data_IF_365076245684
#
_entry.id   IF_365076245684
#
_cell.length_a   1.000
_cell.length_b   1.000
_cell.length_c   1.000
_cell.angle_alpha   90.00
_cell.angle_beta   90.00
_cell.angle_gamma   90.00
#
_symmetry.space_group_name_H-M   'P 1'
#
loop_
_entity.id
_entity.type
_entity.pdbx_description
1 polymer ?
#
# COMPACT_ATOMS: atom_id res chain seq x y z
N UNK A 1 8.77 -28.22 -18.66
CA UNK A 1 7.12 -28.34 -18.15
C UNK A 1 7.02 -26.60 -18.46
N UNK A 2 6.01 -26.27 -19.08
CA UNK A 2 4.97 -25.25 -19.13
C UNK A 2 5.11 -24.25 -17.88
N UNK A 3 5.73 -22.61 -17.66
CA UNK A 3 6.07 -22.37 -16.43
C UNK A 3 4.36 -22.08 -15.57
N UNK A 4 3.14 -22.38 -17.13
CA UNK A 4 1.84 -22.21 -16.14
C UNK A 4 1.16 -23.09 -15.63
N UNK A 5 1.77 -24.56 -16.49
CA UNK A 5 1.10 -25.60 -15.26
C UNK A 5 2.23 -25.88 -14.30
N UNK A 6 2.89 -25.08 -13.95
CA UNK A 6 3.85 -25.13 -12.34
C UNK A 6 3.06 -24.28 -11.73
N UNK A 7 2.47 -23.33 -12.13
CA UNK A 7 2.13 -22.20 -11.50
C UNK A 7 0.53 -22.89 -11.08
N UNK A 8 -0.34 -23.45 -12.07
CA UNK A 8 -1.63 -23.67 -11.88
C UNK A 8 -1.91 -25.20 -11.02
N UNK A 9 -0.56 -25.78 -11.14
CA UNK A 9 -0.14 -26.79 -9.75
C UNK A 9 -0.08 -26.58 -8.15
N UNK A 10 0.99 -25.42 -8.39
CA UNK A 10 1.35 -24.86 -7.01
C UNK A 10 0.34 -23.78 -6.52
N UNK A 11 -0.59 -23.32 -7.25
CA UNK A 11 -1.77 -22.75 -7.11
C UNK A 11 -3.20 -23.61 -6.49
N UNK A 12 -3.01 -25.25 -6.76
CA UNK A 12 -3.84 -26.27 -6.54
C UNK A 12 -3.25 -26.83 -5.14
N UNK A 13 -2.27 -26.75 -4.73
CA UNK A 13 -1.69 -27.37 -3.67
C UNK A 13 -1.95 -26.52 -2.55
N UNK A 14 -1.39 -24.37 -2.50
CA UNK A 14 -1.98 -23.76 -1.98
C UNK A 14 -3.07 -23.54 -1.37
N UNK A 15 -4.26 -23.95 -2.12
CA UNK A 15 -5.74 -23.55 -2.09
C UNK A 15 -6.25 -23.53 -0.65
N UNK A 16 -6.89 -22.65 -0.17
CA UNK A 16 -7.73 -22.47 1.15
C UNK A 16 -8.70 -21.92 0.34
N UNK A 17 -10.18 -22.64 0.53
CA UNK A 17 -11.76 -22.32 0.48
C UNK A 17 -11.82 -20.58 1.05
N UNK A 18 -12.72 -19.66 0.28
CA UNK A 18 -12.43 -18.63 0.72
C UNK A 18 -11.63 -17.31 0.49
N UNK A 19 -10.17 -17.71 0.19
CA UNK A 19 -8.71 -17.46 0.48
C UNK A 19 -8.69 -17.30 -1.33
N UNK A 20 -8.12 -15.87 -1.43
CA UNK A 20 -7.29 -15.52 -3.18
C UNK A 20 -5.84 -15.91 -2.08
N UNK A 21 -5.19 -15.95 -2.87
CA UNK A 21 -3.75 -16.53 -3.24
C UNK A 21 -3.26 -15.92 -4.08
N UNK A 22 -2.08 -15.11 -3.56
CA UNK A 22 -0.31 -14.80 -4.20
C UNK A 22 0.70 -15.48 -3.67
N UNK A 23 1.72 -15.71 -4.43
CA UNK A 23 3.12 -16.59 -4.22
C UNK A 23 4.40 -16.71 -5.15
N UNK A 24 5.56 -16.59 -4.88
CA UNK A 24 6.50 -16.31 -5.74
C UNK A 24 7.65 -17.66 -5.47
N UNK A 25 7.83 -18.29 -6.42
CA UNK A 25 8.86 -19.26 -6.27
C UNK A 25 10.59 -18.82 -6.83
N UNK A 26 11.10 -19.01 -5.30
CA UNK A 26 13.10 -18.51 -5.65
C UNK A 26 13.25 -19.92 -4.68
N UNK A 27 14.52 -19.94 -5.39
CA UNK A 27 15.62 -21.38 -4.87
C UNK A 27 14.89 -22.82 -4.29
N UNK A 28 14.19 -22.96 -4.58
CA UNK A 28 13.15 -24.06 -4.62
C UNK A 28 12.30 -23.96 -3.16
N UNK A 29 12.33 -22.64 -2.79
CA UNK A 29 11.02 -22.30 -1.95
C UNK A 29 9.85 -21.31 -2.50
N UNK A 30 8.85 -21.72 -1.96
CA UNK A 30 7.58 -21.18 -2.41
C UNK A 30 6.79 -20.14 -1.23
N UNK A 31 7.01 -19.13 -1.43
CA UNK A 31 6.47 -17.94 -0.23
C UNK A 31 4.78 -17.74 -0.79
N UNK A 32 4.21 -17.83 -0.25
CA UNK A 32 2.82 -17.38 -0.52
C UNK A 32 2.08 -16.43 0.65
N UNK A 33 0.52 -15.96 0.49
CA UNK A 33 -0.07 -15.64 0.81
C UNK A 33 -1.17 -15.80 1.11
N UNK A 34 -2.08 -16.01 1.21
CA UNK A 34 -4.07 -16.09 2.06
C UNK A 34 -4.12 -14.24 2.01
N UNK A 35 -5.63 -13.92 1.27
CA UNK A 35 -6.34 -12.93 1.86
C UNK A 35 -8.02 -13.47 1.32
N UNK A 36 -8.57 -13.36 2.63
CA UNK A 36 -10.09 -13.78 2.61
C UNK A 36 -10.93 -13.04 1.45
N UNK A 37 -11.58 -13.94 0.52
CA UNK A 37 -11.96 -13.25 -0.18
C UNK A 37 -13.46 -12.17 0.18
N UNK A 38 -13.78 -12.26 1.25
CA UNK A 38 -14.80 -11.26 1.82
C UNK A 38 -14.31 -9.64 2.68
N UNK A 39 -12.73 -10.08 2.73
CA UNK A 39 -12.01 -8.87 3.71
C UNK A 39 -12.12 -7.52 2.91
N UNK A 40 -12.88 -6.94 3.61
CA UNK A 40 -12.74 -5.19 2.93
C UNK A 40 -11.82 -4.17 3.72
N UNK A 41 -10.68 -4.60 3.03
CA UNK A 41 -9.40 -4.22 3.78
C UNK A 41 -8.35 -3.63 2.94
N UNK A 42 -7.69 -2.24 2.97
CA UNK A 42 -6.68 -1.62 2.21
C UNK A 42 -5.14 -2.60 2.14
N UNK A 43 -5.37 -3.85 1.27
CA UNK A 43 -4.24 -5.23 1.25
C UNK A 43 -5.22 -5.51 0.11
N UNK A 44 -4.19 -7.04 -0.21
CA UNK A 44 -4.60 -8.38 -0.60
C UNK A 44 -3.46 -9.20 -0.79
N UNK A 45 -3.78 -10.59 -1.22
CA UNK A 45 -2.53 -11.75 -0.90
C UNK A 45 -1.38 -11.05 -1.92
N UNK A 46 -1.77 -10.46 -2.92
CA UNK A 46 -0.35 -9.58 -3.61
C UNK A 46 0.10 -8.37 -2.44
N UNK A 47 -0.22 -7.71 -2.09
CA UNK A 47 0.11 -6.64 -0.96
C UNK A 47 0.88 -7.44 0.31
N UNK A 48 -0.10 -8.48 0.30
CA UNK A 48 0.68 -8.83 2.14
C UNK A 48 1.51 -10.04 1.91
N UNK A 49 2.00 -10.28 0.74
CA UNK A 49 3.05 -10.99 0.43
C UNK A 49 3.95 -10.21 0.12
N UNK A 50 3.82 -9.13 -0.51
CA UNK A 50 4.59 -8.00 -1.04
C UNK A 50 5.38 -7.57 0.19
N UNK A 51 4.15 -7.21 1.13
CA UNK A 51 5.09 -6.30 2.71
C UNK A 51 5.59 -7.76 3.39
N UNK A 52 5.08 -8.44 3.59
CA UNK A 52 5.96 -9.08 4.50
C UNK A 52 6.85 -10.63 4.08
N UNK A 53 7.57 -10.12 2.64
CA UNK A 53 8.89 -10.57 2.05
C UNK A 53 9.73 -9.44 2.54
N UNK A 54 9.41 -8.13 2.30
CA UNK A 54 10.35 -7.19 2.80
C UNK A 54 10.73 -7.59 4.68
N UNK A 55 9.55 -7.43 5.26
CA UNK A 55 9.91 -7.54 6.77
C UNK A 55 10.54 -8.83 7.09
N UNK A 56 10.28 -9.78 6.25
CA UNK A 56 10.94 -10.97 7.03
C UNK A 56 12.66 -11.23 6.33
N UNK A 57 12.84 -10.65 4.97
CA UNK A 57 13.78 -10.91 4.45
C UNK A 57 14.42 -9.89 3.71
N UNK A 58 14.97 -8.93 4.85
CA UNK A 58 15.81 -8.03 4.34
C UNK A 58 16.72 -8.25 3.67
N UNK A 59 17.34 -7.08 2.73
CA UNK A 59 18.31 -7.33 1.75
C UNK A 59 17.90 -8.37 0.95
N UNK A 60 17.46 -9.25 0.96
CA UNK A 60 16.89 -10.64 0.42
C UNK A 60 15.64 -10.65 -0.67
N UNK A 61 15.01 -9.63 -0.48
CA UNK A 61 13.39 -9.31 -0.61
C UNK A 61 13.55 -9.19 -2.36
N UNK A 62 14.51 -8.44 -2.26
CA UNK A 62 14.50 -8.33 -4.23
C UNK A 62 15.44 -8.99 -4.86
N UNK A 63 15.87 -10.67 -4.22
CA UNK A 63 15.84 -11.26 -5.06
C UNK A 63 14.98 -11.93 -5.11
N UNK A 64 14.18 -12.49 -4.54
CA UNK A 64 13.14 -13.08 -4.18
C UNK A 64 12.10 -12.57 -5.19
N UNK A 65 11.56 -11.12 -5.15
CA UNK A 65 10.81 -10.10 -6.22
C UNK A 65 11.13 -9.35 -7.68
N UNK A 66 12.49 -10.41 -8.29
CA UNK A 66 12.78 -10.60 -9.28
C UNK A 66 12.03 -11.44 -10.21
N UNK A 67 11.54 -12.58 -9.47
CA UNK A 67 10.76 -14.23 -9.94
C UNK A 67 9.20 -13.19 -10.16
N UNK A 68 8.63 -14.00 -10.44
CA UNK A 68 7.05 -13.88 -11.24
C UNK A 68 6.63 -13.88 -10.03
N UNK A 69 5.81 -13.01 -9.37
CA UNK A 69 4.26 -13.38 -8.57
C UNK A 69 3.36 -14.07 -9.68
N UNK A 70 2.52 -14.73 -9.22
CA UNK A 70 1.37 -15.62 -9.63
C UNK A 70 -0.21 -15.25 -8.36
N UNK A 71 -1.06 -14.88 -9.00
CA UNK A 71 -2.37 -14.72 -8.32
C UNK A 71 -3.45 -15.17 -8.54
N UNK A 72 -4.24 -15.75 -7.92
CA UNK A 72 -5.82 -16.35 -8.51
C UNK A 72 -6.78 -15.31 -8.61
N UNK A 73 -6.62 -13.98 -7.65
CA UNK A 73 -7.26 -12.77 -7.84
C UNK A 73 -6.63 -11.95 -9.29
N UNK A 74 -7.65 -11.29 -9.80
CA UNK A 74 -7.29 -10.21 -11.02
C UNK A 74 -6.14 -8.72 -9.95
N UNK A 75 -5.75 -8.65 -10.57
CA UNK A 75 -4.61 -7.49 -10.21
C UNK A 75 -5.14 -5.91 -10.21
N UNK A 76 -5.75 -5.98 -9.35
CA UNK A 76 -6.21 -3.93 -8.91
C UNK A 76 -5.32 -3.26 -9.41
N UNK A 77 -5.54 -1.97 -9.54
CA UNK A 77 -4.41 -0.81 -9.42
C UNK A 77 -3.71 -0.52 -8.16
N UNK A 78 -4.30 -1.16 -7.06
CA UNK A 78 -3.17 -0.97 -6.04
C UNK A 78 -2.35 -2.28 -6.30
N UNK A 79 -2.52 -3.35 -6.51
CA UNK A 79 -1.85 -4.65 -6.98
C UNK A 79 -0.66 -4.07 -7.97
N UNK A 80 -1.33 -3.71 -9.31
CA UNK A 80 -0.31 -3.10 -10.34
C UNK A 80 0.86 -2.15 -9.96
N UNK A 81 0.15 -0.82 -9.17
CA UNK A 81 1.16 -0.03 -8.27
C UNK A 81 2.02 -0.55 -7.34
N UNK A 82 1.95 -1.06 -6.84
CA UNK A 82 2.56 -1.89 -5.63
C UNK A 82 4.08 -2.98 -6.48
N UNK A 83 3.21 -3.68 -7.27
CA UNK A 83 4.21 -4.53 -8.14
C UNK A 83 5.49 -3.63 -8.82
N UNK A 84 4.87 -2.75 -9.58
CA UNK A 84 5.29 -1.68 -10.27
C UNK A 84 6.90 -1.17 -9.15
N UNK A 85 6.60 -0.89 -8.63
CA UNK A 85 7.44 -0.19 -6.85
C UNK A 85 8.41 -1.35 -6.57
N UNK A 86 8.24 -2.60 -6.66
CA UNK A 86 9.17 -3.48 -5.36
C UNK A 86 9.52 -4.65 -6.41
N UNK A 87 8.63 -4.89 -7.44
CA UNK A 87 8.94 -6.51 -8.09
C UNK A 87 8.60 -6.25 -9.97
N UNK A 88 8.94 -7.44 -10.23
CA UNK A 88 9.84 -7.36 -11.63
C UNK A 88 7.70 -7.43 -12.58
N UNK A 89 7.70 -8.76 -11.98
CA UNK A 89 6.24 -8.95 -13.26
C UNK A 89 5.56 -9.74 -12.36
N UNK A 90 3.55 -9.52 -12.63
CA UNK A 90 3.05 -10.63 -11.91
C UNK A 90 2.44 -11.22 -12.96
N UNK A 91 1.63 -12.74 -12.65
CA UNK A 91 0.80 -12.99 -13.62
C UNK A 91 -0.96 -13.04 -12.53
N UNK A 92 -1.63 -13.07 -12.78
CA UNK A 92 -3.61 -12.54 -12.22
C UNK A 92 -3.99 -14.09 -12.94
N UNK A 93 -5.09 -14.33 -12.29
CA UNK A 93 -6.03 -15.30 -12.52
C UNK A 93 -5.89 -16.75 -13.06
N UNK A 94 -4.47 -16.71 -12.21
CA UNK A 94 -4.46 -18.73 -11.97
C UNK A 94 -5.14 -19.82 -11.79
N UNK A 95 -5.23 -20.52 -12.70
CA UNK A 95 -6.74 -21.25 -12.14
C UNK A 95 -6.12 -22.29 -11.27
N UNK A 96 -6.32 -22.49 -10.19
CA UNK A 96 -5.79 -23.94 -9.32
C UNK A 96 -5.89 -25.30 -10.37
N UNK A 97 -5.31 -25.73 -10.87
CA UNK A 97 -5.39 -27.25 -11.18
C UNK A 97 -4.57 -28.20 -11.18
N UNK A 98 -4.82 -29.65 -11.01
CA UNK A 98 -4.14 -30.75 -10.22
C UNK A 98 -3.19 -31.31 -11.80
N UNK A 99 -2.13 -31.10 -11.94
CA UNK A 99 -1.25 -31.21 -13.04
C UNK A 99 -0.05 -32.33 -12.78
N UNK A 100 -0.62 -33.40 -11.53
CA UNK A 100 0.13 -34.66 -11.30
C UNK A 100 1.88 -34.49 -10.84
N UNK A 101 2.43 -32.96 -10.79
CA UNK A 101 3.77 -32.81 -10.65
C UNK A 101 4.18 -33.16 -9.42
N UNK A 102 5.37 -33.42 -9.07
CA UNK A 102 6.15 -33.90 -8.15
C UNK A 102 7.08 -32.56 -7.56
N UNK A 103 6.08 -31.93 -6.34
CA UNK A 103 6.66 -30.73 -6.32
C UNK A 103 7.61 -30.98 -5.10
N UNK A 104 9.18 -30.35 -5.20
CA UNK A 104 10.04 -30.45 -3.96
C UNK A 104 10.41 -29.32 -3.50
N UNK A 105 9.27 -28.60 -3.59
CA UNK A 105 9.59 -27.21 -2.97
C UNK A 105 9.36 -27.15 -1.57
N UNK A 106 10.33 -25.83 -0.88
CA UNK A 106 9.59 -25.61 0.64
C UNK A 106 8.53 -24.88 0.66
N UNK A 107 7.40 -24.54 1.30
CA UNK A 107 6.94 -23.77 1.35
C UNK A 107 6.62 -22.49 2.55
N UNK A 108 6.70 -21.82 2.16
CA UNK A 108 6.64 -20.46 3.66
C UNK A 108 5.42 -19.17 3.36
N UNK A 109 4.47 -19.53 4.17
CA UNK A 109 2.89 -18.71 4.58
C UNK A 109 3.69 -17.35 4.97
N UNK A 110 3.45 -16.38 4.39
CA UNK A 110 3.47 -14.80 5.05
C UNK A 110 2.37 -14.35 5.68
N UNK A 111 2.58 -14.67 6.95
CA UNK A 111 1.71 -14.46 7.84
C UNK A 111 0.54 -15.66 7.73
N UNK A 112 -0.42 -15.43 8.97
CA UNK A 112 -1.81 -16.23 9.04
C UNK A 112 -2.77 -15.83 8.34
N UNK A 113 -3.08 -16.49 7.10
CA UNK A 113 -4.20 -16.17 6.50
C UNK A 113 -5.34 -15.27 6.83
N UNK A 114 -6.06 -15.17 8.07
CA UNK A 114 -6.81 -14.46 8.81
C UNK A 114 -6.41 -13.12 9.13
N UNK A 115 -5.03 -12.76 9.22
CA UNK A 115 -4.42 -11.73 9.18
C UNK A 115 -4.81 -10.72 7.73
N UNK A 116 -5.55 -9.48 7.68
CA UNK A 116 -6.00 -9.19 6.27
C UNK A 116 -4.84 -8.35 6.08
N UNK A 117 -4.07 -7.39 7.06
CA UNK A 117 -3.38 -6.53 6.97
C UNK A 117 -2.31 -6.73 7.28
N UNK A 118 -1.27 -6.62 6.67
CA UNK A 118 0.30 -7.39 7.21
C UNK A 118 0.89 -6.42 8.37
N UNK A 119 1.11 -6.92 9.54
CA UNK A 119 1.55 -6.11 11.05
C UNK A 119 2.46 -5.47 10.55
N UNK A 120 2.75 -3.89 10.19
CA UNK A 120 3.78 -3.51 10.23
C UNK A 120 5.07 -3.44 11.64
N UNK A 121 5.80 -4.34 11.71
CA UNK A 121 6.45 -3.69 12.92
C UNK A 121 7.25 -2.66 12.99
N UNK A 122 8.10 -2.37 12.37
CA UNK A 122 8.39 -1.18 11.69
C UNK A 122 8.52 -0.04 11.78
N UNK A 123 6.83 0.22 11.89
CA UNK A 123 6.62 2.00 11.81
C UNK A 123 7.01 2.29 12.84
N UNK A 124 7.58 3.43 12.52
CA UNK A 124 7.71 4.70 13.62
C UNK A 124 6.50 5.06 14.53
N UNK A 125 6.88 5.40 15.51
CA UNK A 125 5.29 5.86 16.15
C UNK A 125 5.15 7.56 16.11
N UNK A 126 5.26 8.22 15.25
CA UNK A 126 5.12 9.76 14.77
C UNK A 126 4.24 10.28 16.38
N UNK A 127 5.26 11.46 16.73
CA UNK A 127 4.34 12.28 17.69
C UNK A 127 3.53 12.96 17.63
N UNK A 128 1.62 12.74 17.59
CA UNK A 128 1.02 13.97 17.06
C UNK A 128 0.55 14.75 17.65
N UNK A 129 0.79 15.76 18.21
CA UNK A 129 0.49 17.31 19.54
C UNK A 129 -0.54 17.97 19.08
N UNK A 130 -1.47 17.52 18.69
CA UNK A 130 -2.39 18.50 18.10
C UNK A 130 -3.80 18.10 18.25
N UNK A 131 -5.05 18.53 18.95
CA UNK A 131 -6.45 18.34 18.81
C UNK A 131 -7.05 17.78 17.77
N UNK A 132 -8.02 17.22 17.94
CA UNK A 132 -9.08 16.13 17.53
C UNK A 132 -8.82 16.93 15.97
N UNK A 133 -9.21 17.99 15.72
CA UNK A 133 -10.10 18.74 14.60
C UNK A 133 -9.29 19.51 14.32
N UNK A 134 -8.51 19.67 12.65
CA UNK A 134 -8.00 20.88 12.16
C UNK A 134 -8.95 21.91 11.64
N UNK A 135 -10.14 21.63 11.65
CA UNK A 135 -10.89 22.60 10.91
C UNK A 135 -11.67 23.35 11.94
N UNK A 136 -11.28 24.88 12.16
CA UNK A 136 -11.80 25.95 13.42
C UNK A 136 -12.92 26.59 12.42
N UNK A 137 -14.04 25.98 11.60
CA UNK A 137 -15.23 26.78 11.36
C UNK A 137 -14.68 27.55 10.46
N UNK A 138 -13.18 27.91 9.78
CA UNK A 138 -12.90 28.99 9.11
C UNK A 138 -13.36 28.80 7.28
N UNK A 139 -12.61 29.12 6.06
CA UNK A 139 -12.38 29.28 5.31
C UNK A 139 -11.97 28.19 4.68
N UNK A 140 -12.25 27.22 3.73
CA UNK A 140 -12.01 26.16 3.06
C UNK A 140 -10.46 26.47 2.92
N UNK A 141 -9.48 27.40 2.80
CA UNK A 141 -8.59 27.82 2.28
C UNK A 141 -8.06 27.65 3.65
N UNK A 142 -8.05 28.06 4.87
CA UNK A 142 -7.24 28.42 5.85
C UNK A 142 -7.17 26.48 6.26
N UNK A 143 -8.34 26.12 6.26
CA UNK A 143 -8.17 24.82 6.94
C UNK A 143 -7.70 23.86 5.91
N UNK A 144 -7.01 23.76 4.70
CA UNK A 144 -6.18 23.51 3.56
C UNK A 144 -4.77 24.08 4.26
N UNK A 145 -4.63 25.20 4.42
CA UNK A 145 -3.09 25.71 4.69
C UNK A 145 -2.33 25.17 6.23
N UNK A 146 -3.84 24.38 7.57
CA UNK A 146 -3.29 23.98 8.70
C UNK A 146 -3.50 22.85 8.13
N UNK A 147 -4.13 21.94 7.29
CA UNK A 147 -3.99 20.13 6.87
C UNK A 147 -2.67 20.24 6.29
N UNK A 148 -2.01 21.45 5.67
CA UNK A 148 -0.68 21.10 5.11
C UNK A 148 0.34 21.12 5.76
N UNK A 149 0.18 21.97 7.13
CA UNK A 149 1.37 22.60 8.16
C UNK A 149 1.48 21.45 9.25
N UNK A 150 0.33 20.43 9.62
CA UNK A 150 -0.10 19.57 10.08
C UNK A 150 1.05 18.61 9.53
N UNK A 151 0.80 18.10 8.18
CA UNK A 151 1.66 17.15 7.11
C UNK A 151 3.35 17.30 6.95
N UNK A 152 3.25 18.88 7.58
CA UNK A 152 5.01 19.14 6.71
C UNK A 152 5.43 18.66 8.54
N UNK A 153 4.93 19.18 10.02
CA UNK A 153 5.29 19.05 10.52
C UNK A 153 5.58 17.13 11.34
N UNK A 154 4.47 16.26 10.34
CA UNK A 154 4.63 14.95 10.50
C UNK A 154 6.02 14.58 9.72
N UNK A 155 5.76 15.16 8.65
CA UNK A 155 7.09 14.76 7.17
C UNK A 155 8.64 15.14 8.54
N UNK A 156 8.43 15.90 8.72
CA UNK A 156 10.05 17.04 9.34
C UNK A 156 10.32 15.82 10.88
N UNK A 157 9.27 14.79 11.14
CA UNK A 157 9.77 13.69 12.31
C UNK A 157 10.61 12.79 11.77
N UNK A 158 10.65 12.67 10.34
CA UNK A 158 10.86 11.05 9.35
C UNK A 158 12.37 11.58 9.57
N UNK A 159 13.61 10.68 10.33
CA UNK A 159 15.04 10.91 10.29
C UNK A 159 15.41 10.93 9.11
N UNK A 160 16.42 11.82 8.66
CA UNK A 160 17.18 11.98 7.63
C UNK A 160 18.64 12.02 8.37
N UNK A 161 19.70 11.17 7.31
CA UNK A 161 20.69 11.57 7.27
C UNK A 161 21.89 11.82 5.93
N UNK A 162 22.98 11.42 5.78
CA UNK A 162 23.93 11.68 4.98
C UNK A 162 23.87 10.70 3.77
N UNK A 163 23.17 9.88 4.09
CA UNK A 163 23.18 8.85 2.73
C UNK A 163 22.08 8.31 2.34
N UNK A 164 21.57 9.20 1.61
CA UNK A 164 20.05 8.99 1.10
C UNK A 164 19.09 8.05 1.32
N UNK A 165 20.11 6.65 0.11
CA UNK A 165 19.47 5.53 -0.07
C UNK A 165 19.47 4.81 1.64
N UNK A 166 19.86 5.06 2.53
CA UNK A 166 19.58 4.55 3.62
C UNK A 166 18.47 5.23 4.69
N UNK A 167 18.09 5.95 4.06
CA UNK A 167 17.06 6.80 5.34
C UNK A 167 15.87 6.88 4.29
N UNK A 168 15.00 7.08 5.16
CA UNK A 168 12.94 7.47 4.47
C UNK A 168 13.38 8.79 3.90
N UNK A 169 12.75 8.72 2.74
CA UNK A 169 12.23 10.76 2.20
C UNK A 169 11.08 11.25 3.45
N UNK A 170 11.51 12.54 3.85
CA UNK A 170 10.25 13.35 4.89
C UNK A 170 9.22 13.75 4.10
N UNK A 171 7.96 12.41 4.09
CA UNK A 171 6.92 12.38 3.44
C UNK A 171 6.38 11.90 4.64
N UNK A 172 4.64 12.58 4.71
CA UNK A 172 3.95 12.40 5.77
C UNK A 172 2.54 12.67 4.97
N UNK A 173 1.33 12.31 5.54
CA UNK A 173 0.20 12.14 4.67
C UNK A 173 -0.86 12.22 5.69
N UNK A 174 -1.55 13.06 5.54
CA UNK A 174 -2.68 13.45 6.63
C UNK A 174 -3.81 12.96 6.16
N UNK A 175 -5.03 12.36 6.50
CA UNK A 175 -6.83 12.62 6.30
C UNK A 175 -7.57 12.64 7.39
N UNK A 176 -8.49 13.86 6.93
CA UNK A 176 -9.78 14.04 7.70
C UNK A 176 -11.05 13.75 7.29
N UNK A 177 -11.94 14.07 7.85
CA UNK A 177 -13.33 14.01 6.98
C UNK A 177 -13.86 15.21 6.68
N UNK A 178 -14.87 15.53 6.17
CA UNK A 178 -15.54 16.21 5.45
C UNK A 178 -15.71 17.68 6.57
N UNK A 179 -15.60 17.79 8.06
CA UNK A 179 -15.34 18.91 8.83
C UNK A 179 -14.44 18.72 9.26
N UNK A 180 -13.24 17.99 9.02
CA UNK A 180 -11.76 18.68 9.11
C UNK A 180 -11.23 17.73 10.48
N UNK A 181 -11.93 16.91 10.56
CA UNK A 181 -11.68 16.31 12.30
C UNK A 181 -10.91 14.75 11.55
N UNK A 182 -9.70 14.88 12.47
CA UNK A 182 -8.56 13.73 12.08
C UNK A 182 -8.71 12.34 12.13
N UNK A 183 -8.92 11.49 10.64
CA UNK A 183 -9.20 10.06 10.77
C UNK A 183 -7.55 9.52 10.95
N UNK A 184 -6.96 9.59 10.61
CA UNK A 184 -5.49 9.15 9.71
C UNK A 184 -4.26 10.36 9.96
N UNK A 185 -3.36 9.23 10.08
CA UNK A 185 -1.92 9.86 9.71
C UNK A 185 -0.98 9.04 9.13
N UNK A 186 0.03 9.17 8.60
CA UNK A 186 1.27 8.27 8.38
C UNK A 186 2.34 9.12 7.62
N UNK A 187 3.12 8.34 8.37
CA UNK A 187 5.16 8.40 7.67
C UNK A 187 5.41 8.03 6.94
N UNK A 188 6.51 8.38 6.29
CA UNK A 188 7.14 7.20 5.35
C UNK A 188 8.18 6.20 5.87
N UNK A 189 8.37 5.10 6.20
CA UNK A 189 9.45 4.30 6.38
C UNK A 189 9.26 3.45 5.50
N UNK A 190 9.33 3.53 4.15
CA UNK A 190 10.30 2.55 3.12
C UNK A 190 11.54 2.70 3.06
N UNK A 191 12.44 2.88 3.75
CA UNK A 191 14.15 2.66 4.32
C UNK A 191 14.24 1.17 4.57
N UNK A 192 13.12 1.13 5.36
CA UNK A 192 12.76 -0.52 5.98
C UNK A 192 12.34 -1.42 5.13
N UNK A 193 11.04 -1.22 3.90
CA UNK A 193 9.94 -1.87 3.30
C UNK A 193 9.45 -1.33 2.64
N UNK A 194 10.03 -1.22 1.46
CA UNK A 194 9.85 -0.36 -0.04
C UNK A 194 8.74 0.04 -0.03
N UNK A 195 7.65 -0.62 0.56
CA UNK A 195 6.10 -0.39 0.37
C UNK A 195 5.64 0.49 1.82
N UNK A 196 6.10 0.79 2.55
CA UNK A 196 5.60 1.09 3.69
C UNK A 196 5.47 2.74 3.03
N UNK A 197 4.88 3.41 1.99
CA UNK A 197 5.17 4.68 1.92
C UNK A 197 3.82 5.44 2.95
N UNK A 198 4.20 7.20 3.50
CA UNK A 198 2.83 7.33 4.39
C UNK A 198 1.65 7.07 3.68
N UNK A 199 1.07 7.24 2.56
CA UNK A 199 -0.13 7.41 2.16
C UNK A 199 -0.56 5.39 2.79
N UNK A 200 0.02 4.34 2.36
CA UNK A 200 -0.16 3.43 2.80
C UNK A 200 -0.39 2.83 4.41
N UNK A 201 0.84 3.63 5.29
CA UNK A 201 0.94 3.37 6.38
C UNK A 201 -0.62 4.13 6.94
N UNK A 202 -0.54 5.72 6.50
CA UNK A 202 -1.78 5.85 6.56
C UNK A 202 -3.59 5.36 6.45
N UNK A 203 -3.53 4.66 6.08
CA UNK A 203 -5.02 3.58 5.53
C UNK A 203 -4.86 2.91 6.20
N UNK A 204 -3.15 1.73 5.85
CA UNK A 204 -3.40 0.68 6.93
C UNK A 204 -3.56 1.25 8.64
N UNK A 205 -2.96 2.02 8.85
CA UNK A 205 -3.42 2.21 10.32
C UNK A 205 -4.96 3.09 10.53
N UNK A 206 -5.37 3.24 9.47
CA UNK A 206 -6.88 4.03 9.75
C UNK A 206 -7.77 2.81 9.78
N UNK A 207 -7.43 1.47 8.79
CA UNK A 207 -8.20 0.44 9.21
C UNK A 207 -7.94 -0.30 10.28
N UNK A 208 -6.80 -0.22 10.83
CA UNK A 208 -6.74 -1.28 12.16
C UNK A 208 -7.49 -0.38 13.10
N UNK A 209 -7.69 1.16 13.04
CA UNK A 209 -8.11 1.56 14.44
C UNK A 209 -10.33 1.60 14.24
N UNK A 210 -10.56 1.70 13.10
CA UNK A 210 -11.81 1.97 12.64
C UNK A 210 -12.37 0.42 11.72
N UNK A 211 -11.95 -0.05 11.39
CA UNK A 211 -12.14 -0.83 10.35
C UNK A 211 -13.36 -0.66 9.09
N UNK A 212 -12.84 0.44 8.54
CA UNK A 212 -13.90 1.53 7.49
C UNK A 212 -13.30 1.54 6.77
N UNK A 213 -13.51 2.13 5.30
CA UNK A 213 -13.01 2.20 4.26
C UNK A 213 -12.71 4.25 4.41
N UNK A 214 -12.41 4.72 3.72
CA UNK A 214 -11.99 6.43 3.40
C UNK A 214 -13.44 6.70 3.25
N UNK A 215 -14.31 7.74 4.67
CA UNK A 215 -15.37 7.82 4.41
C UNK A 215 -15.43 9.00 3.28
N UNK A 216 -17.04 9.33 2.18
CA UNK A 216 -17.10 10.24 1.62
C UNK A 216 -16.65 11.78 1.59
N UNK A 217 -16.80 12.58 0.89
CA UNK A 217 -15.90 13.83 0.95
C UNK A 217 -14.82 14.38 1.57
N UNK A 218 -14.13 13.29 2.38
CA UNK A 218 -13.02 13.14 2.95
C UNK A 218 -11.71 14.07 2.04
N UNK A 219 -10.37 14.23 3.18
CA UNK A 219 -10.07 15.23 2.25
C UNK A 219 -8.35 14.35 2.65
N UNK A 220 -7.72 13.73 2.02
CA UNK A 220 -6.14 13.66 2.17
C UNK A 220 -5.15 14.61 1.51
N UNK A 221 -4.44 15.10 2.13
CA UNK A 221 -3.27 15.47 2.02
C UNK A 221 -1.98 14.83 2.03
N UNK A 222 -0.75 14.95 1.27
CA UNK A 222 0.14 13.89 1.36
C UNK A 222 1.77 15.32 0.73
N UNK A 223 2.34 14.64 1.87
CA UNK A 223 3.37 16.02 1.14
C UNK A 223 3.65 16.03 -0.09
N UNK A 224 4.03 14.87 -0.68
CA UNK A 224 4.16 14.81 -1.98
C UNK A 224 3.37 14.45 -2.99
N UNK A 225 3.05 14.07 -4.16
CA UNK A 225 1.94 13.82 -5.21
C UNK A 225 2.03 12.17 -4.88
N UNK A 226 0.95 11.51 -4.50
CA UNK A 226 0.88 9.67 -4.50
C UNK A 226 1.58 8.50 -5.66
N UNK A 227 2.13 8.23 -5.24
CA UNK A 227 2.56 7.05 -6.71
C UNK A 227 1.15 6.07 -6.86
N UNK A 228 1.75 5.51 -7.82
CA UNK A 228 1.12 4.29 -8.58
C UNK A 228 -0.01 3.85 -7.62
N UNK A 229 1.13 3.05 -6.42
CA UNK A 229 0.51 2.09 -5.62
C UNK A 229 -0.28 2.89 -4.78
N UNK A 230 0.25 4.19 -4.15
CA UNK A 230 -0.43 4.94 -2.94
C UNK A 230 -1.68 5.29 -3.39
N UNK A 231 -1.76 5.71 -5.06
CA UNK A 231 -2.88 6.33 -5.39
C UNK A 231 -4.06 5.30 -5.89
N UNK A 232 -3.46 3.87 -6.04
CA UNK A 232 -4.62 2.61 -6.34
C UNK A 232 -5.07 2.41 -4.61
N UNK A 233 -3.93 2.19 -3.89
CA UNK A 233 -4.93 2.05 -2.39
C UNK A 233 -6.03 2.96 -2.06
N UNK A 234 -5.73 3.98 -2.42
CA UNK A 234 -6.32 5.69 -1.77
C UNK A 234 -7.28 5.10 -2.87
N UNK A 235 -7.85 5.61 -4.06
CA UNK A 235 -9.24 4.79 -5.17
C UNK A 235 -9.66 3.34 -4.98
N UNK A 236 -9.24 2.54 -4.15
CA UNK A 236 -10.00 1.23 -4.13
C UNK A 236 -10.42 0.90 -2.92
N UNK A 237 -9.89 1.79 -1.95
CA UNK A 237 -10.09 1.83 -0.14
C UNK A 237 -10.74 3.45 0.42
N UNK A 238 -11.52 3.97 -1.11
CA UNK A 238 -12.66 4.83 -0.92
C UNK A 238 -14.10 4.27 -0.85
N UNK A 239 -14.86 4.40 -0.17
CA UNK A 239 -16.30 4.14 -0.25
C UNK A 239 -16.77 4.88 -1.50
N UNK A 240 -16.64 6.24 -1.77
CA UNK A 240 -17.00 7.25 -2.99
C UNK A 240 -15.71 7.82 -3.25
N UNK A 241 -15.01 7.25 -4.13
CA UNK A 241 -13.85 7.90 -4.90
C UNK A 241 -13.56 9.22 -5.75
N UNK A 242 -15.21 9.57 -6.44
CA UNK A 242 -15.76 10.81 -6.81
C UNK A 242 -15.79 11.57 -5.86
N UNK A 243 -16.26 11.63 -4.57
CA UNK A 243 -16.33 12.57 -3.47
C UNK A 243 -15.15 12.26 -2.83
N UNK A 244 -13.83 11.83 -2.70
CA UNK A 244 -12.37 12.03 -2.76
C UNK A 244 -11.58 13.35 -2.92
N UNK A 245 -10.88 14.39 -2.08
CA UNK A 245 -10.01 15.27 -2.32
C UNK A 245 -8.69 14.87 -1.72
N UNK A 246 -8.13 14.70 -2.78
CA UNK A 246 -6.59 14.46 -2.70
C UNK A 246 -5.44 15.47 -3.15
N UNK A 247 -4.83 16.12 -1.79
CA UNK A 247 -3.68 17.04 -2.18
C UNK A 247 -2.60 17.11 -2.11
N UNK A 248 -1.69 17.42 -2.89
CA UNK A 248 -0.13 17.35 -2.66
C UNK A 248 0.74 18.99 -3.25
N UNK A 249 2.06 18.97 -2.47
CA UNK A 249 2.76 19.70 -2.26
C UNK A 249 3.82 20.04 -3.44
N UNK A 250 4.04 18.70 -3.19
CA UNK A 250 5.83 18.61 -4.26
C UNK A 250 5.56 17.19 -5.42
N UNK A 251 5.50 17.65 -6.79
CA UNK A 251 5.85 16.70 -7.77
C UNK A 251 7.12 16.22 -8.10
N UNK A 252 6.92 14.64 -7.36
CA UNK A 252 8.05 14.14 -8.51
C UNK A 252 7.98 13.96 -9.88
N UNK A 253 9.15 13.77 -10.64
CA UNK A 253 9.20 14.07 -12.07
C UNK A 253 9.27 12.19 -12.13
N UNK A 254 9.15 11.77 -11.00
CA UNK A 254 9.02 10.23 -11.77
C UNK A 254 8.10 9.71 -12.87
N UNK A 255 8.34 8.13 -12.88
CA UNK A 255 6.85 7.71 -13.80
C UNK A 255 6.21 6.85 -13.22
N UNK A 256 6.56 7.07 -11.52
CA UNK A 256 5.40 6.66 -10.82
C UNK A 256 4.70 7.28 -9.71
N UNK A 257 4.82 9.01 -10.12
CA UNK A 257 3.72 9.90 -9.61
C UNK A 257 2.73 10.20 -11.12
N UNK A 258 3.05 9.67 -12.03
CA UNK A 258 2.41 10.29 -13.27
C UNK A 258 1.11 8.87 -14.31
N UNK A 259 0.28 9.57 -14.41
CA UNK A 259 -0.88 8.95 -14.97
C UNK A 259 -1.11 7.75 -13.97
N UNK A 260 -1.39 7.84 -12.27
CA UNK A 260 -2.35 7.19 -11.53
C UNK A 260 -3.42 7.34 -11.88
N UNK A 261 -4.52 6.60 -11.37
CA UNK A 261 -5.61 6.55 -11.01
C UNK A 261 -6.49 7.77 -10.81
N UNK A 262 -5.61 8.32 -9.84
CA UNK A 262 -6.01 9.93 -9.30
C UNK A 262 -5.99 10.59 -10.36
N UNK A 263 -4.97 10.74 -11.17
CA UNK A 263 -4.99 11.83 -12.23
C UNK A 263 -5.61 11.31 -13.48
N UNK A 264 -5.98 10.22 -13.79
CA UNK A 264 -7.03 9.89 -14.76
C UNK A 264 -8.53 10.01 -14.70
N UNK A 265 -8.83 10.36 -13.08
CA UNK A 265 -10.29 10.67 -12.32
C UNK A 265 -10.18 12.04 -11.93
N UNK A 266 -9.03 12.88 -12.01
CA UNK A 266 -8.97 14.06 -11.87
C UNK A 266 -9.00 14.35 -10.72
N UNK A 267 -8.75 13.74 -9.51
CA UNK A 267 -9.27 13.68 -7.99
C UNK A 267 -7.52 13.49 -7.54
N UNK A 268 -6.28 13.69 -7.74
CA UNK A 268 -5.46 14.72 -7.45
C UNK A 268 -5.27 16.19 -7.92
N UNK A 269 -4.75 16.81 -6.71
CA UNK A 269 -5.23 18.43 -6.91
C UNK A 269 -3.48 18.94 -6.46
N UNK A 270 -2.25 19.41 -7.22
CA UNK A 270 -1.42 20.25 -6.63
C UNK A 270 -1.95 21.31 -5.58
N UNK A 271 -1.23 21.49 -4.64
CA UNK A 271 -2.25 22.35 -3.24
C UNK A 271 -2.04 24.39 -3.85
N UNK A 272 -3.30 24.81 -3.50
CA UNK A 272 -3.52 26.19 -4.31
C UNK A 272 -2.42 26.21 -4.04
N UNK A 273 -1.44 27.60 -5.14
CA UNK A 273 -1.18 28.89 -5.17
C UNK A 273 -1.65 29.61 -4.58
N UNK A 274 -0.62 30.35 -3.42
CA UNK A 274 -1.36 31.01 -2.10
C UNK A 274 -1.49 32.76 -3.34
#
# INVERSE_FOLDING_TARGET
MLAQNRAEHLAFLLKKPGFELAFVEHDGHVYFAHYSQDAVTPSSAVVKLLQGLFDRFVDHSFFILRNRIFTTAPLTEMCRGIIKVVAKRATDLIIPRNHHLDVQSQFSEIGPAEVNVWPSTHLPEPVFTRSQSLFAGGALNENLITLRQTALSLASQVPRGEILHDYDRDIAAVLVDAEGHLLSFGVNANSKNKTLHAEVNLLQGFYRRRASKIPAHAILYSTHKPCKMCAGMIYHWSEDPASLRVYYTVEEKGSLSRETILDKMSLNKPFPAL
#
